data_IF_217449530188
#
_entry.id   IF_217449530188
#
_cell.length_a   1.000
_cell.length_b   1.000
_cell.length_c   1.000
_cell.angle_alpha   90.00
_cell.angle_beta   90.00
_cell.angle_gamma   90.00
#
_symmetry.space_group_name_H-M   'P 1'
#
loop_
_entity.id
_entity.type
_entity.pdbx_description
1 polymer ?
#
# COMPACT_ATOMS: atom_id res chain seq x y z
N UNK A 1 4.51 23.52 -31.22
CA UNK A 1 3.83 21.92 -31.38
C UNK A 1 4.59 21.32 -29.86
N UNK A 2 4.14 20.78 -29.51
CA UNK A 2 4.24 19.68 -28.45
C UNK A 2 4.79 18.15 -29.02
N UNK A 3 5.90 17.92 -29.18
CA UNK A 3 5.94 16.60 -30.21
C UNK A 3 4.90 15.32 -29.62
N UNK A 4 4.54 14.74 -30.24
CA UNK A 4 3.35 13.83 -29.82
C UNK A 4 4.60 12.57 -29.32
N UNK A 5 5.56 12.38 -29.23
CA UNK A 5 6.84 11.82 -28.60
C UNK A 5 6.94 11.67 -27.52
N UNK A 6 6.97 12.93 -26.65
CA UNK A 6 7.31 13.50 -25.71
C UNK A 6 5.51 13.29 -24.61
N UNK A 7 4.92 12.67 -25.36
CA UNK A 7 3.22 12.60 -25.33
C UNK A 7 3.08 10.85 -24.82
N UNK A 8 3.74 10.62 -25.35
CA UNK A 8 3.73 9.13 -25.86
C UNK A 8 4.46 8.30 -24.84
N UNK A 9 6.16 9.22 -24.72
CA UNK A 9 7.16 9.07 -23.54
C UNK A 9 6.45 8.94 -22.24
N UNK A 10 5.86 10.03 -21.83
CA UNK A 10 5.53 10.44 -20.68
C UNK A 10 4.22 9.53 -20.15
N UNK A 11 3.53 8.87 -21.15
CA UNK A 11 2.54 8.26 -21.09
C UNK A 11 2.80 6.72 -20.43
N UNK A 12 4.07 6.41 -21.73
CA UNK A 12 4.49 4.92 -21.32
C UNK A 12 5.62 4.81 -19.71
N UNK A 13 6.18 6.09 -19.85
CA UNK A 13 6.59 6.09 -18.18
C UNK A 13 5.67 6.39 -16.98
N UNK A 14 4.86 6.75 -17.04
CA UNK A 14 3.76 6.92 -15.91
C UNK A 14 3.21 5.39 -15.65
N UNK A 15 2.89 4.59 -17.22
CA UNK A 15 2.09 3.10 -16.88
C UNK A 15 3.31 2.25 -16.35
N UNK A 16 4.90 2.56 -16.40
CA UNK A 16 5.90 1.66 -16.19
C UNK A 16 5.77 1.99 -14.37
N UNK A 17 5.85 3.10 -13.98
CA UNK A 17 5.91 3.57 -12.76
C UNK A 17 4.65 3.07 -12.17
N UNK A 18 3.63 3.06 -12.71
CA UNK A 18 2.34 2.42 -11.68
C UNK A 18 2.27 1.03 -11.82
N UNK A 19 2.85 -0.06 -12.85
CA UNK A 19 3.05 -0.87 -12.80
C UNK A 19 3.88 -1.41 -11.87
N UNK A 20 5.10 -0.96 -11.76
CA UNK A 20 6.22 -1.04 -10.67
C UNK A 20 6.02 -1.17 -8.95
N UNK A 21 4.93 0.18 -9.16
CA UNK A 21 4.37 0.48 -7.46
C UNK A 21 3.45 -1.00 -7.22
N UNK A 22 3.07 -1.30 -8.30
CA UNK A 22 1.99 -2.37 -8.09
C UNK A 22 2.50 -3.84 -7.34
N UNK A 23 3.53 -3.71 -8.35
CA UNK A 23 4.56 -5.38 -8.15
C UNK A 23 5.12 -4.92 -6.48
N UNK A 24 5.40 -3.84 -6.12
CA UNK A 24 6.25 -3.65 -5.18
C UNK A 24 5.09 -3.66 -3.98
N UNK A 25 4.15 -3.06 -3.79
CA UNK A 25 3.04 -3.37 -3.34
C UNK A 25 2.29 -4.75 -3.06
N UNK A 26 1.87 -5.50 -4.35
CA UNK A 26 1.91 -7.84 -3.84
C UNK A 26 3.13 -8.16 -3.38
N UNK A 27 4.00 -7.76 -3.59
CA UNK A 27 5.65 -8.34 -3.03
C UNK A 27 5.34 -7.78 -1.13
N UNK A 28 4.78 -6.65 -0.77
CA UNK A 28 4.89 -6.49 0.54
C UNK A 28 3.63 -6.79 1.11
N UNK A 29 2.26 -6.97 0.47
CA UNK A 29 1.68 -7.78 0.90
C UNK A 29 1.21 -9.28 1.56
N UNK A 30 1.90 -10.10 0.17
CA UNK A 30 2.42 -11.34 0.25
C UNK A 30 3.27 -11.04 1.67
N UNK A 31 4.56 -10.75 1.61
CA UNK A 31 5.30 -10.60 3.11
C UNK A 31 4.12 -10.62 4.78
N UNK A 32 3.76 -9.78 4.26
CA UNK A 32 3.10 -9.09 5.83
C UNK A 32 2.02 -10.50 6.14
N UNK A 33 1.35 -11.26 5.12
CA UNK A 33 0.31 -12.26 5.06
C UNK A 33 1.15 -13.40 5.78
N UNK A 34 2.79 -13.56 5.23
CA UNK A 34 3.17 -14.63 5.75
C UNK A 34 3.86 -14.79 7.27
N UNK A 35 3.96 -13.16 7.51
CA UNK A 35 4.99 -12.97 8.51
C UNK A 35 4.07 -12.49 9.61
N UNK A 36 2.46 -12.43 9.43
CA UNK A 36 1.44 -12.93 10.10
C UNK A 36 1.12 -14.25 10.73
N UNK A 37 1.22 -15.32 9.82
CA UNK A 37 0.88 -16.79 9.95
C UNK A 37 1.89 -17.18 11.32
N UNK A 38 3.48 -16.44 10.92
CA UNK A 38 4.34 -16.56 11.58
C UNK A 38 4.39 -15.73 13.42
N UNK A 39 3.70 -14.82 13.33
CA UNK A 39 3.70 -14.27 14.20
C UNK A 39 2.55 -14.48 14.86
N UNK A 40 1.88 -15.40 14.70
CA UNK A 40 0.22 -16.01 14.93
C UNK A 40 0.93 -17.03 15.96
N UNK A 41 1.50 -18.21 15.18
CA UNK A 41 2.60 -19.29 15.48
C UNK A 41 3.55 -18.99 16.97
N UNK A 42 4.10 -18.22 16.94
CA UNK A 42 5.64 -17.26 17.69
C UNK A 42 4.61 -16.64 18.77
N UNK A 43 3.72 -15.99 18.64
CA UNK A 43 2.90 -14.55 19.54
C UNK A 43 3.92 -13.55 20.11
N UNK A 44 4.40 -14.04 19.01
CA UNK A 44 5.69 -12.32 19.41
C UNK A 44 5.10 -11.25 19.01
N UNK A 45 5.00 -9.93 19.78
CA UNK A 45 4.39 -8.89 19.59
C UNK A 45 4.91 -8.01 18.52
N UNK A 46 6.75 -8.38 18.35
CA UNK A 46 7.09 -7.55 17.69
C UNK A 46 6.89 -7.79 15.64
N UNK A 47 6.25 -8.96 15.62
CA UNK A 47 5.91 -9.60 14.19
C UNK A 47 4.96 -8.94 13.81
N UNK A 48 4.03 -8.77 15.18
CA UNK A 48 2.62 -7.92 14.54
C UNK A 48 2.77 -6.91 14.40
N UNK A 49 3.79 -5.70 14.57
CA UNK A 49 4.04 -4.57 14.06
C UNK A 49 4.66 -4.67 13.23
N UNK A 50 5.82 -5.39 13.14
CA UNK A 50 6.12 -5.62 11.12
C UNK A 50 5.36 -5.99 10.16
N UNK A 51 4.30 -6.65 10.33
CA UNK A 51 3.16 -7.05 9.65
C UNK A 51 2.25 -5.48 9.45
N UNK A 52 2.11 -5.40 10.67
CA UNK A 52 0.89 -3.89 10.61
C UNK A 52 1.57 -2.38 9.51
N UNK A 53 3.36 -2.41 9.86
CA UNK A 53 4.32 -1.68 8.74
C UNK A 53 3.99 -2.12 7.52
N UNK A 54 4.23 -3.36 6.78
CA UNK A 54 4.31 -3.46 6.10
C UNK A 54 2.70 -3.81 5.15
N UNK A 55 1.75 -3.72 6.05
CA UNK A 55 0.68 -3.30 4.90
C UNK A 55 0.41 -1.86 5.17
N UNK A 56 0.76 -1.17 6.27
CA UNK A 56 0.47 0.27 5.34
C UNK A 56 1.36 0.96 4.44
N UNK A 57 2.54 0.45 4.50
CA UNK A 57 3.88 0.84 3.47
C UNK A 57 3.01 0.18 1.93
N UNK A 58 2.32 -0.46 1.65
CA UNK A 58 1.65 -1.65 0.37
C UNK A 58 0.60 -0.36 0.46
N UNK A 59 -0.17 -0.25 1.45
CA UNK A 59 -0.75 0.85 1.14
C UNK A 59 -0.92 1.85 0.49
N UNK A 60 -0.10 2.87 1.11
CA UNK A 60 0.63 3.89 0.10
C UNK A 60 1.31 3.54 -1.17
N UNK A 61 1.56 2.84 -1.15
CA UNK A 61 2.45 2.24 -2.66
C UNK A 61 1.19 2.02 -3.63
N UNK A 62 -0.09 1.02 -3.32
CA UNK A 62 -1.16 0.85 -3.83
C UNK A 62 -1.99 2.83 -4.11
N UNK A 63 -2.07 3.34 -3.27
CA UNK A 63 -2.50 4.80 -3.32
C UNK A 63 -1.66 5.83 -4.59
N UNK A 64 -0.20 6.03 -4.87
CA UNK A 64 0.76 6.17 -5.43
C UNK A 64 0.22 5.24 -7.02
N UNK A 65 0.26 3.97 -6.57
CA UNK A 65 -0.04 3.38 -8.26
C UNK A 65 -1.34 3.96 -8.59
N UNK A 66 -2.56 4.15 -7.96
CA UNK A 66 -3.73 4.69 -8.59
C UNK A 66 -3.80 5.86 -8.98
N UNK A 67 -3.07 6.58 -8.18
CA UNK A 67 -3.09 8.23 -8.39
C UNK A 67 -2.08 8.42 -9.72
N UNK A 68 -0.92 7.15 -9.90
CA UNK A 68 -0.23 7.76 -11.16
C UNK A 68 -1.17 7.42 -12.50
N UNK A 69 -1.70 6.18 -12.29
CA UNK A 69 -2.56 5.60 -13.14
C UNK A 69 -4.15 6.98 -13.57
N UNK A 70 -4.74 7.49 -12.29
CA UNK A 70 -5.66 8.82 -12.90
C UNK A 70 -4.89 9.53 -13.66
N UNK A 71 -3.43 9.99 -13.15
CA UNK A 71 -2.97 11.34 -13.66
C UNK A 71 -2.82 10.93 -15.57
N UNK A 72 -2.40 9.57 -15.53
CA UNK A 72 -1.88 8.72 -16.85
C UNK A 72 -3.29 9.03 -17.92
N UNK A 73 -4.09 8.54 -17.60
CA UNK A 73 -6.02 8.80 -17.97
C UNK A 73 -6.22 10.07 -18.15
N UNK A 74 -6.09 10.85 -17.43
CA UNK A 74 -6.22 12.54 -17.32
C UNK A 74 -5.57 13.03 -18.54
N UNK A 75 -4.32 12.78 -18.61
CA UNK A 75 -3.11 13.37 -19.64
C UNK A 75 -4.10 12.56 -20.96
N UNK A 76 -4.03 11.61 -21.05
CA UNK A 76 -4.94 11.25 -22.67
C UNK A 76 -6.30 11.72 -22.74
N UNK A 77 -6.91 12.00 -21.71
CA UNK A 77 -8.26 12.36 -22.00
C UNK A 77 -8.20 13.89 -22.33
N UNK A 78 -7.14 14.57 -21.74
CA UNK A 78 -7.71 16.50 -21.92
C UNK A 78 -6.50 16.89 -22.44
N UNK A 79 -4.65 16.14 -22.22
CA UNK A 79 -3.55 17.04 -23.18
C UNK A 79 -3.02 16.43 -24.80
N UNK A 80 -4.37 15.66 -25.43
CA UNK A 80 -4.21 15.25 -26.39
C UNK A 80 -4.31 16.26 -27.83
N UNK A 81 -3.54 16.49 -28.74
CA UNK A 81 -3.33 17.82 -29.30
C UNK A 81 -5.10 17.22 -30.29
N UNK A 82 -5.46 18.38 -30.62
CA UNK A 82 -6.88 19.39 -30.97
C UNK A 82 -6.73 18.18 -32.85
N UNK A 83 -5.72 18.42 -33.33
CA UNK A 83 -6.20 17.73 -34.40
C UNK A 83 -6.31 15.99 -34.74
N UNK A 84 -6.40 15.54 -33.71
CA UNK A 84 -6.43 14.26 -33.62
C UNK A 84 -8.41 14.13 -33.26
N UNK A 85 -8.89 14.90 -32.45
CA UNK A 85 -9.68 14.41 -31.72
C UNK A 85 -10.89 14.84 -32.08
N UNK A 86 -11.69 13.12 -32.59
CA UNK A 86 -13.18 13.34 -32.93
C UNK A 86 -13.25 12.60 -31.20
N UNK A 87 -13.22 13.24 -30.88
CA UNK A 87 -13.93 12.56 -29.31
C UNK A 87 -15.16 13.42 -28.87
N UNK A 88 -16.52 12.81 -28.95
CA UNK A 88 -17.61 13.40 -28.72
C UNK A 88 -17.70 14.13 -27.68
N UNK A 89 -18.61 15.32 -27.73
CA UNK A 89 -18.28 15.99 -26.77
C UNK A 89 -19.01 15.85 -25.54
N UNK A 90 -19.59 14.44 -25.33
CA UNK A 90 -20.11 13.71 -24.09
C UNK A 90 -19.80 12.54 -23.44
N UNK A 91 -17.73 12.63 -23.97
CA UNK A 91 -17.61 11.55 -23.60
C UNK A 91 -17.51 11.14 -21.98
N UNK A 92 -17.68 10.29 -21.15
CA UNK A 92 -17.27 10.11 -20.01
C UNK A 92 -16.11 9.16 -19.95
N UNK A 93 -15.24 9.21 -19.12
CA UNK A 93 -14.22 8.78 -18.87
C UNK A 93 -14.81 7.77 -17.93
N UNK A 94 -14.89 6.21 -18.33
CA UNK A 94 -15.31 5.13 -17.65
C UNK A 94 -13.95 4.13 -17.14
N UNK A 95 -14.16 4.60 -15.91
CA UNK A 95 -13.47 3.59 -15.25
C UNK A 95 -13.50 1.65 -15.22
N UNK A 96 -12.71 0.89 -15.16
CA UNK A 96 -12.97 -0.47 -15.41
C UNK A 96 -12.78 -0.87 -13.99
N UNK A 97 -14.08 -2.65 -13.81
CA UNK A 97 -14.24 -2.69 -12.31
C UNK A 97 -13.10 -2.90 -12.27
N UNK A 98 -11.94 -3.10 -12.30
CA UNK A 98 -10.53 -3.90 -11.17
C UNK A 98 -10.29 -2.45 -10.77
N UNK A 99 -10.29 -1.01 -11.12
CA UNK A 99 -9.83 0.36 -10.53
C UNK A 99 -11.12 0.34 -9.27
N UNK A 100 -12.18 0.22 -9.35
CA UNK A 100 -13.06 0.57 -8.09
C UNK A 100 -12.82 -1.12 -7.22
N UNK A 101 -12.19 -2.34 -7.35
CA UNK A 101 -11.52 -3.85 -6.86
C UNK A 101 -10.45 -2.73 -6.21
N UNK A 102 -9.61 -2.04 -6.86
CA UNK A 102 -8.46 -1.40 -6.25
C UNK A 102 -8.36 -0.66 -5.51
N UNK A 103 -9.44 0.27 -5.09
CA UNK A 103 -10.12 1.04 -4.07
C UNK A 103 -10.21 0.64 -3.00
N UNK A 104 -11.11 -0.28 -2.70
CA UNK A 104 -11.68 -1.50 -2.20
C UNK A 104 -10.13 -1.99 -1.73
N UNK A 105 -9.94 -2.70 -2.24
CA UNK A 105 -8.28 -3.23 -1.73
C UNK A 105 -7.45 -2.72 -0.69
N UNK A 106 -7.13 -1.20 -1.64
CA UNK A 106 -6.59 -0.38 -0.38
C UNK A 106 -6.87 0.23 0.60
N UNK A 107 -8.76 0.05 0.86
CA UNK A 107 -9.14 0.46 2.02
C UNK A 107 -8.73 -0.39 3.43
N UNK A 108 -9.07 -1.79 2.64
CA UNK A 108 -8.75 -3.03 3.65
C UNK A 108 -7.61 -3.02 3.81
N UNK A 109 -6.39 -2.88 3.10
CA UNK A 109 -4.65 -2.96 3.33
C UNK A 109 -4.75 -1.88 4.23
N UNK A 110 -5.15 -0.90 4.34
CA UNK A 110 -5.13 0.29 5.39
C UNK A 110 -5.53 0.04 6.76
N UNK A 111 -6.37 -0.46 6.75
CA UNK A 111 -7.16 -0.79 7.84
C UNK A 111 -6.68 -2.25 8.65
N UNK A 112 -6.53 -3.04 7.66
CA UNK A 112 -5.58 -4.73 7.94
C UNK A 112 -4.03 -3.59 8.92
N UNK A 113 -3.48 -2.90 7.98
CA UNK A 113 -2.14 -2.22 8.41
C UNK A 113 -2.61 -1.64 9.86
N UNK A 114 -3.95 -0.63 10.62
CA UNK A 114 -4.27 -0.03 11.18
C UNK A 114 -4.45 -1.01 12.61
N UNK A 115 -5.35 -2.22 12.08
CA UNK A 115 -5.61 -3.20 13.41
C UNK A 115 -4.06 -4.04 14.10
N UNK A 116 -3.26 -4.57 13.08
CA UNK A 116 -2.33 -5.03 13.38
C UNK A 116 -1.62 -4.17 13.73
N UNK A 117 -1.38 -3.13 14.16
CA UNK A 117 -0.25 -2.24 15.09
C UNK A 117 -1.40 -2.09 16.48
N UNK A 118 -3.04 -1.98 16.45
CA UNK A 118 -3.16 -1.79 17.92
C UNK A 118 -3.45 -3.02 17.97
N UNK A 119 -3.19 -3.97 17.54
CA UNK A 119 -3.26 -5.66 17.97
C UNK A 119 -1.98 -5.49 18.82
N UNK A 120 -0.96 -5.29 18.25
CA UNK A 120 0.65 -5.27 18.81
C UNK A 120 0.67 -4.33 20.00
N UNK A 121 -0.10 -3.65 20.16
CA UNK A 121 -0.14 -1.93 21.17
C UNK A 121 -0.69 -3.02 22.16
N UNK A 122 -1.86 -3.77 22.25
CA UNK A 122 -3.07 -4.60 23.45
C UNK A 122 -2.15 -5.58 23.61
N UNK A 123 -1.42 -6.21 23.16
CA UNK A 123 -0.31 -6.99 23.33
C UNK A 123 0.62 -6.66 24.31
N UNK A 124 1.49 -5.43 24.20
CA UNK A 124 2.69 -4.71 24.91
C UNK A 124 1.87 -4.67 26.04
N UNK A 125 0.56 -3.84 26.40
CA UNK A 125 -0.17 -3.43 27.58
C UNK A 125 -0.35 -4.81 28.13
N UNK A 126 -0.85 -5.89 28.11
CA UNK A 126 -0.97 -7.14 28.39
C UNK A 126 0.39 -7.92 28.68
N UNK A 127 1.80 -7.76 28.26
CA UNK A 127 2.90 -7.92 28.64
C UNK A 127 3.33 -7.43 29.76
N UNK A 128 3.55 -6.28 29.71
CA UNK A 128 3.86 -5.27 31.02
C UNK A 128 2.86 -5.76 32.13
N UNK A 129 1.52 -5.89 32.48
CA UNK A 129 0.56 -5.79 33.48
C UNK A 129 0.62 -7.68 33.95
N UNK A 130 1.12 -8.99 33.26
CA UNK A 130 1.86 -9.74 33.29
C UNK A 130 3.38 -10.01 33.84
N UNK A 131 4.20 -9.26 33.70
CA UNK A 131 5.32 -9.19 34.02
C UNK A 131 5.44 -9.62 35.87
N UNK A 132 5.55 -10.61 36.35
CA UNK A 132 5.67 -10.46 38.07
C UNK A 132 6.35 -9.67 38.28
N UNK A 133 6.44 -8.73 39.12
CA UNK A 133 7.24 -7.44 39.62
C UNK A 133 9.00 -8.34 41.06
N UNK A 134 8.54 -9.67 40.25
CA UNK A 134 9.37 -10.55 41.08
C UNK A 134 10.49 -11.24 40.78
N UNK A 135 11.30 -11.37 40.21
CA UNK A 135 12.65 -11.39 40.23
C UNK A 135 13.79 -10.73 40.22
N UNK A 136 13.86 -10.19 41.37
CA UNK A 136 15.34 -9.61 41.73
C UNK A 136 16.39 -10.09 41.26
N UNK A 137 17.42 -9.13 40.13
CA UNK A 137 18.61 -9.60 39.85
C UNK A 137 19.68 -9.18 41.22
N UNK A 138 19.70 -9.96 42.36
CA UNK A 138 20.75 -9.58 43.05
C UNK A 138 22.14 -9.85 42.60
N UNK A 139 22.48 -8.41 42.29
CA UNK A 139 24.06 -8.45 41.59
C UNK A 139 25.19 -10.01 42.63
N UNK A 140 25.98 -10.33 41.54
CA UNK A 140 26.96 -10.82 42.43
C UNK A 140 27.54 -9.74 42.71
N UNK A 141 27.95 -9.99 44.26
CA UNK A 141 28.74 -9.89 45.58
C UNK A 141 29.96 -10.51 45.30
N UNK A 142 30.78 -10.16 44.41
CA UNK A 142 32.11 -10.08 44.23
C UNK A 142 33.09 -9.41 43.50
#
# INVERSE_FOLDING_TARGET
MVNAHVWCGLQYGLDRAASGFACVCLGLQLCAVLTSVQAAYTTLPVLFTDCGVMFLFGAFFQLVCMVLFMISMSVVAFERPRDLNDIPKDYTLDYSWSFYLGWGSFLFSLVTGIAYLLLSRAWETEEVWLKPMGKEKKGPKL
#
